data_IF_618641322225
#
_entry.id   IF_618641322225
#
_cell.length_a   1.000
_cell.length_b   1.000
_cell.length_c   1.000
_cell.angle_alpha   90.00
_cell.angle_beta   90.00
_cell.angle_gamma   90.00
#
_symmetry.space_group_name_H-M   'P 1'
#
loop_
_entity.id
_entity.type
_entity.pdbx_description
1 polymer ?
#
# COMPACT_ATOMS: atom_id res chain seq x y z
N UNK A 1 -14.07 -22.60 8.42
CA UNK A 1 -15.17 -21.54 8.61
C UNK A 1 -14.07 -20.84 7.75
N UNK A 2 -15.07 -19.73 7.09
CA UNK A 2 -14.17 -19.05 6.32
C UNK A 2 -13.35 -17.82 7.03
N UNK A 3 -12.15 -17.25 7.19
CA UNK A 3 -11.70 -16.40 7.92
C UNK A 3 -12.14 -15.02 8.18
N UNK A 4 -12.01 -14.15 9.23
CA UNK A 4 -13.05 -13.35 9.62
C UNK A 4 -12.24 -12.53 8.88
N UNK A 5 -13.15 -11.52 8.22
CA UNK A 5 -12.94 -10.13 7.64
C UNK A 5 -12.27 -9.29 8.30
N UNK A 6 -10.77 -9.09 8.91
CA UNK A 6 -10.32 -7.81 9.53
C UNK A 6 -10.84 -6.29 8.43
N UNK A 7 -11.02 -5.56 9.31
CA UNK A 7 -10.83 -4.05 9.10
C UNK A 7 -9.80 -3.67 9.91
N UNK A 8 -8.73 -2.86 9.10
CA UNK A 8 -7.50 -2.15 9.58
C UNK A 8 -7.93 -0.52 9.78
N UNK A 9 -7.60 -0.63 10.72
CA UNK A 9 -7.74 1.17 11.21
C UNK A 9 -7.72 1.79 9.92
N UNK A 10 -8.73 3.20 10.02
CA UNK A 10 -8.26 4.04 9.23
C UNK A 10 -6.84 4.69 9.78
N UNK A 11 -5.79 4.62 8.17
CA UNK A 11 -4.71 5.68 8.10
C UNK A 11 -5.22 7.12 7.97
N UNK A 12 -4.66 8.02 8.71
CA UNK A 12 -4.64 9.63 8.11
C UNK A 12 -3.34 9.66 8.37
N UNK A 13 -2.82 10.92 8.02
CA UNK A 13 -1.96 11.73 8.23
C UNK A 13 -1.60 12.21 9.14
N UNK A 14 -2.53 12.56 10.05
CA UNK A 14 -2.44 13.61 11.54
C UNK A 14 -2.62 11.67 12.63
N UNK A 15 -2.45 10.89 12.10
CA UNK A 15 -2.68 10.21 13.32
C UNK A 15 -1.05 10.17 14.31
N UNK A 16 -1.49 10.20 15.85
CA UNK A 16 -1.02 9.86 16.51
C UNK A 16 -0.21 8.77 16.74
N UNK A 17 -0.22 7.90 15.77
CA UNK A 17 0.36 6.46 15.72
C UNK A 17 1.23 6.46 14.53
N UNK A 18 2.11 5.72 14.69
CA UNK A 18 3.05 5.54 13.45
C UNK A 18 2.79 4.41 12.67
N UNK A 19 1.72 3.99 12.09
CA UNK A 19 1.10 3.39 11.41
C UNK A 19 2.33 3.04 9.35
N UNK A 20 2.77 4.21 9.27
CA UNK A 20 3.55 4.04 8.16
C UNK A 20 5.08 3.95 8.41
N UNK A 21 5.87 2.86 8.72
CA UNK A 21 7.22 2.72 8.62
C UNK A 21 8.29 3.47 7.63
N UNK A 22 7.56 3.72 6.79
CA UNK A 22 8.28 4.21 5.33
C UNK A 22 7.63 3.35 3.61
N UNK A 23 8.50 4.12 3.06
CA UNK A 23 8.52 4.29 1.35
C UNK A 23 9.88 3.41 0.97
N UNK A 24 9.75 2.18 0.33
CA UNK A 24 11.22 2.15 -0.02
C UNK A 24 11.69 2.26 -1.64
N UNK A 25 12.53 2.20 -1.83
CA UNK A 25 12.76 2.59 -3.80
C UNK A 25 12.15 2.04 -4.57
N UNK A 26 11.14 0.95 -4.55
CA UNK A 26 10.55 0.22 -4.98
C UNK A 26 8.94 1.04 -5.00
N UNK A 27 8.82 1.31 -4.21
CA UNK A 27 7.43 2.17 -3.89
C UNK A 27 6.59 1.52 -3.11
N UNK A 28 6.70 0.41 -2.86
CA UNK A 28 5.86 -0.50 -1.27
C UNK A 28 5.81 0.61 -0.54
N UNK A 29 4.79 0.59 0.08
CA UNK A 29 4.15 1.43 1.09
C UNK A 29 4.39 0.42 2.23
N UNK A 30 5.19 0.39 3.68
CA UNK A 30 5.17 -0.67 4.52
C UNK A 30 4.17 0.09 5.83
N UNK A 31 3.45 -0.73 6.32
CA UNK A 31 2.40 -0.16 7.26
C UNK A 31 2.68 -1.28 8.16
N UNK A 32 2.08 -0.80 9.50
CA UNK A 32 1.86 -1.66 10.41
C UNK A 32 0.16 -1.95 10.43
N UNK A 33 0.02 -3.30 10.78
CA UNK A 33 -1.34 -4.09 10.55
C UNK A 33 -2.14 -3.54 11.72
N UNK A 34 -3.60 -3.14 11.66
CA UNK A 34 -4.09 -2.46 13.36
C UNK A 34 -3.09 -1.78 14.03
N UNK A 35 -1.92 -0.98 13.60
CA UNK A 35 -1.00 -0.39 14.77
C UNK A 35 -0.03 -1.14 15.23
N UNK A 36 -0.30 -2.62 14.65
CA UNK A 36 0.74 -3.43 15.55
C UNK A 36 2.09 -3.48 14.58
N UNK A 37 3.46 -2.87 15.45
CA UNK A 37 4.48 -2.91 14.98
C UNK A 37 5.47 -4.16 14.76
N UNK A 38 4.89 -5.14 15.36
CA UNK A 38 5.29 -6.11 15.16
C UNK A 38 4.61 -7.22 13.56
N UNK A 39 3.65 -6.32 13.51
CA UNK A 39 3.08 -6.69 11.73
C UNK A 39 2.63 -5.75 11.01
N UNK A 40 4.14 -5.92 10.10
CA UNK A 40 4.54 -4.92 9.36
C UNK A 40 4.10 -5.59 7.51
N UNK A 41 3.36 -4.68 6.90
CA UNK A 41 3.39 -5.45 5.42
C UNK A 41 3.65 -4.03 4.50
N UNK A 42 3.82 -4.89 3.09
CA UNK A 42 4.71 -4.08 2.27
C UNK A 42 3.39 -3.79 0.84
N UNK A 43 2.92 -2.66 0.91
CA UNK A 43 1.61 -2.89 0.07
C UNK A 43 2.27 -2.02 -1.15
N UNK A 44 2.20 -2.63 -2.36
CA UNK A 44 2.25 -2.36 -3.66
C UNK A 44 1.73 -0.75 -4.00
N UNK A 45 2.59 0.07 -4.09
CA UNK A 45 2.03 1.48 -4.57
C UNK A 45 2.41 1.54 -6.29
N UNK A 46 2.10 2.96 -6.66
CA UNK A 46 1.86 3.19 -7.92
C UNK A 46 3.31 3.60 -8.67
N UNK A 47 3.41 2.89 -9.43
CA UNK A 47 4.91 3.05 -10.20
C UNK A 47 4.31 3.97 -11.77
N UNK A 48 4.71 4.93 -12.26
CA UNK A 48 4.71 5.34 -13.99
C UNK A 48 5.79 5.31 -14.41
N UNK A 49 6.03 5.54 -15.49
CA UNK A 49 6.76 6.25 -16.22
C UNK A 49 6.98 7.41 -16.77
N UNK A 50 6.27 8.19 -16.38
CA UNK A 50 5.86 9.79 -16.42
C UNK A 50 5.35 10.58 -15.71
N UNK A 51 5.55 11.96 -15.72
CA UNK A 51 4.61 13.10 -15.23
C UNK A 51 3.40 12.93 -15.85
N UNK A 52 2.66 12.64 -16.58
CA UNK A 52 1.75 12.85 -17.24
C UNK A 52 1.11 11.96 -16.71
N UNK A 53 1.82 10.50 -16.93
CA UNK A 53 1.03 9.72 -16.52
C UNK A 53 0.47 9.80 -15.23
N UNK A 54 1.47 9.78 -14.42
CA UNK A 54 1.24 10.25 -12.64
C UNK A 54 0.12 11.36 -12.82
N UNK A 55 -0.11 12.49 -13.67
CA UNK A 55 -1.71 13.19 -13.61
C UNK A 55 -2.82 12.75 -13.88
N UNK A 56 -2.56 11.87 -14.62
CA UNK A 56 -3.34 10.62 -15.25
C UNK A 56 -4.35 9.99 -14.11
N UNK A 57 -3.14 9.31 -13.65
CA UNK A 57 -3.82 8.05 -12.23
C UNK A 57 -4.77 9.50 -11.29
N UNK A 58 -3.82 10.34 -10.97
CA UNK A 58 -3.90 11.09 -9.89
C UNK A 58 -5.71 12.03 -10.50
N UNK A 59 -5.96 12.03 -11.34
CA UNK A 59 -7.51 12.33 -11.96
C UNK A 59 -8.47 11.52 -11.73
N UNK A 60 -8.06 10.11 -12.69
CA UNK A 60 -8.76 8.98 -12.27
C UNK A 60 -8.73 8.31 -10.59
N UNK A 61 -8.27 8.45 -9.59
CA UNK A 61 -8.28 8.68 -8.09
C UNK A 61 -9.00 9.03 -7.76
N UNK A 62 -9.32 10.70 -8.32
CA UNK A 62 -10.17 11.63 -7.65
C UNK A 62 -11.48 11.91 -8.07
N UNK A 63 -11.74 11.11 -9.30
CA UNK A 63 -12.84 10.90 -9.98
C UNK A 63 -13.65 9.70 -9.70
N UNK A 64 -13.23 8.81 -8.70
CA UNK A 64 -13.63 7.64 -8.20
C UNK A 64 -14.99 7.69 -7.50
N UNK A 65 -16.00 7.57 -7.73
CA UNK A 65 -17.24 7.22 -6.91
C UNK A 65 -17.79 5.91 -6.12
N UNK A 66 -18.21 6.41 -4.97
CA UNK A 66 -18.54 5.24 -4.22
C UNK A 66 -18.91 4.06 -4.55
N UNK A 67 -18.69 2.71 -4.50
CA UNK A 67 -18.28 1.42 -4.91
C UNK A 67 -17.66 1.50 -6.29
N UNK A 68 -16.92 2.32 -7.01
CA UNK A 68 -16.05 2.19 -7.93
C UNK A 68 -14.74 1.81 -7.29
N UNK A 69 -13.79 1.16 -7.91
CA UNK A 69 -12.62 0.80 -8.17
C UNK A 69 -11.37 1.66 -8.91
N UNK A 70 -10.04 0.82 -8.72
CA UNK A 70 -9.37 1.47 -9.85
C UNK A 70 -8.24 0.50 -9.45
N UNK A 71 -7.45 0.09 -10.49
CA UNK A 71 -6.15 -0.61 -10.00
C UNK A 71 -4.57 -0.15 -10.80
N UNK A 72 -3.88 -0.38 -9.97
CA UNK A 72 -2.65 0.16 -10.02
C UNK A 72 -1.88 -1.23 -10.27
N UNK A 73 -1.60 -1.19 -11.77
CA UNK A 73 -0.90 -2.17 -12.25
C UNK A 73 0.82 -2.01 -12.31
N UNK A 74 1.80 -3.40 -11.97
CA UNK A 74 3.51 -3.05 -11.90
C UNK A 74 3.52 -4.81 -12.47
N UNK A 75 5.09 -4.56 -13.01
CA UNK A 75 5.34 -5.84 -13.53
C UNK A 75 5.15 -7.19 -12.89
N UNK A 76 5.22 -7.41 -11.80
CA UNK A 76 5.05 -8.69 -11.00
C UNK A 76 3.61 -8.72 -9.96
N UNK A 77 3.11 -7.18 -9.83
CA UNK A 77 1.64 -7.56 -8.96
C UNK A 77 0.78 -6.68 -9.60
N UNK A 78 -0.59 -6.61 -8.59
CA UNK A 78 -1.53 -5.60 -8.86
C UNK A 78 -2.08 -5.43 -7.51
N UNK A 79 -2.48 -4.07 -7.61
CA UNK A 79 -3.00 -3.17 -6.21
C UNK A 79 -3.94 -3.06 -6.42
N UNK A 80 -5.36 -3.21 -6.02
CA UNK A 80 -6.83 -2.38 -6.50
C UNK A 80 -7.07 -1.39 -4.84
N UNK A 81 -7.34 -0.21 -5.76
CA UNK A 81 -8.17 0.87 -4.87
C UNK A 81 -9.74 0.46 -4.96
N UNK A 82 -10.35 0.39 -3.74
CA UNK A 82 -11.79 0.26 -3.80
C UNK A 82 -12.39 1.99 -3.09
N UNK A 83 -13.41 2.70 -3.51
CA UNK A 83 -14.39 3.46 -2.96
C UNK A 83 -14.82 2.88 -2.34
N UNK A 84 -14.60 3.07 -0.75
CA UNK A 84 -15.74 2.41 0.23
C UNK A 84 -17.46 3.59 -0.05
N UNK A 85 -16.43 4.63 0.29
CA UNK A 85 -17.59 5.97 0.31
C UNK A 85 -16.62 6.99 0.10
N UNK A 86 -17.45 8.26 0.34
CA UNK A 86 -17.12 9.51 0.48
C UNK A 86 -15.63 9.64 1.35
N UNK A 87 -14.42 10.09 1.11
CA UNK A 87 -13.21 10.04 1.52
C UNK A 87 -12.92 9.07 2.77
N UNK A 88 -13.23 7.51 1.91
CA UNK A 88 -12.95 6.34 2.47
C UNK A 88 -12.34 5.59 1.38
N UNK A 89 -11.42 5.02 1.03
CA UNK A 89 -10.72 4.08 0.26
C UNK A 89 -9.94 3.38 0.97
N UNK A 90 -10.29 1.39 0.09
CA UNK A 90 -9.42 0.70 1.01
C UNK A 90 -8.52 -0.04 0.05
N UNK A 91 -7.32 -0.62 0.54
CA UNK A 91 -6.39 -2.06 0.00
C UNK A 91 -6.44 -3.32 0.38
N UNK A 92 -6.79 -4.06 -0.38
CA UNK A 92 -7.49 -5.17 -0.18
C UNK A 92 -5.72 -6.15 -0.02
N UNK A 93 -5.98 -6.77 0.90
CA UNK A 93 -4.86 -7.41 1.39
C UNK A 93 -5.16 -8.86 2.08
N UNK A 94 -4.10 -9.95 1.62
CA UNK A 94 -4.25 -11.42 2.65
C UNK A 94 -2.83 -11.65 3.15
N UNK A 95 -2.71 -11.31 4.92
CA UNK A 95 -2.05 -11.47 6.10
C UNK A 95 -2.16 -12.77 6.79
N UNK A 96 -1.75 -13.47 6.48
CA UNK A 96 -1.34 -14.91 7.41
C UNK A 96 -2.50 -15.60 6.97
N UNK A 97 -3.36 -15.39 6.23
CA UNK A 97 -4.47 -16.23 5.51
C UNK A 97 -5.76 -15.61 5.94
N UNK A 98 -6.01 -14.98 6.54
CA UNK A 98 -7.02 -13.57 6.66
C UNK A 98 -6.72 -12.41 5.68
N UNK A 99 -8.18 -12.23 4.99
CA UNK A 99 -8.36 -11.00 4.44
C UNK A 99 -8.69 -9.88 5.01
N UNK A 100 -7.54 -9.07 4.55
CA UNK A 100 -7.31 -7.40 5.62
C UNK A 100 -7.19 -6.38 4.95
N UNK A 101 -8.37 -5.19 5.17
CA UNK A 101 -8.58 -4.32 3.94
C UNK A 101 -8.07 -2.69 4.92
N UNK A 102 -7.18 -2.39 4.33
CA UNK A 102 -6.07 -1.01 5.12
C UNK A 102 -7.40 0.22 4.04
N UNK A 103 -7.62 0.83 5.09
CA UNK A 103 -9.13 2.12 5.03
C UNK A 103 -7.74 2.94 4.89
N UNK A 104 -7.79 4.11 3.85
CA UNK A 104 -7.41 5.60 3.91
C UNK A 104 -8.58 6.43 3.81
N UNK A 105 -7.99 7.96 4.10
CA UNK A 105 -9.14 8.78 3.77
C UNK A 105 -7.91 9.31 2.39
N UNK A 106 -8.53 9.98 1.81
CA UNK A 106 -8.52 10.05 -0.06
C UNK A 106 -7.05 11.27 0.22
N UNK A 107 -6.80 12.11 1.33
CA UNK A 107 -5.63 12.78 1.56
C UNK A 107 -4.49 11.91 1.50
N UNK A 108 -4.51 10.83 2.29
CA UNK A 108 -3.19 9.92 2.75
C UNK A 108 -2.94 9.21 1.49
N UNK A 109 -4.29 8.21 0.90
CA UNK A 109 -3.74 7.92 -0.22
C UNK A 109 -3.28 8.29 -1.15
N UNK A 110 -3.69 9.95 -1.73
CA UNK A 110 -2.84 10.54 -2.49
C UNK A 110 -2.00 11.34 -2.24
N UNK A 111 -1.42 10.79 -1.06
CA UNK A 111 -0.23 11.78 -0.39
C UNK A 111 0.91 10.06 -0.80
N UNK A 112 0.21 9.20 -0.57
CA UNK A 112 1.04 8.09 -0.69
C UNK A 112 1.14 7.88 -2.41
N UNK A 113 -0.04 7.75 -3.15
CA UNK A 113 0.63 8.15 -4.58
C UNK A 113 1.23 8.67 -5.43
N UNK A 114 1.17 9.83 -4.90
CA UNK A 114 2.11 10.92 -5.25
C UNK A 114 3.80 10.77 -5.22
N UNK A 115 4.06 9.61 -4.12
CA UNK A 115 5.63 9.16 -4.39
C UNK A 115 6.03 8.29 -5.69
N UNK A 116 5.16 8.45 -5.87
CA UNK A 116 5.20 7.83 -7.66
C UNK A 116 5.54 8.95 -8.65
N UNK A 117 5.69 9.93 -8.59
CA UNK A 117 6.81 11.02 -8.84
C UNK A 117 8.21 10.26 -9.81
N UNK A 118 8.60 10.65 -10.67
CA UNK A 118 9.41 10.43 -11.45
C UNK A 118 10.76 10.87 -10.52
N UNK A 119 11.26 11.91 -10.23
CA UNK A 119 11.64 12.80 -9.17
C UNK A 119 11.51 12.70 -7.31
N UNK A 120 11.03 11.54 -7.37
CA UNK A 120 10.87 11.19 -5.94
C UNK A 120 11.69 10.56 -5.05
N UNK A 121 12.52 10.89 -4.29
CA UNK A 121 13.77 9.95 -3.66
C UNK A 121 13.23 9.18 -2.11
N UNK A 122 13.37 8.14 -1.56
CA UNK A 122 13.02 7.38 -0.69
C UNK A 122 13.97 8.13 0.08
N UNK A 123 13.84 8.11 1.64
CA UNK A 123 14.19 8.77 2.62
C UNK A 123 15.52 7.72 2.85
N UNK A 124 16.87 8.52 3.13
CA UNK A 124 17.61 7.13 3.42
C UNK A 124 17.88 6.30 4.28
N UNK A 125 17.12 6.11 5.37
CA UNK A 125 16.32 4.95 6.26
C UNK A 125 15.02 4.13 5.92
N UNK A 126 15.34 4.46 4.60
CA UNK A 126 14.04 3.31 4.24
C UNK A 126 14.93 2.89 3.04
N UNK A 127 15.70 2.81 2.95
CA UNK A 127 16.28 1.82 1.72
C UNK A 127 16.60 0.48 1.93
N UNK A 128 16.74 0.01 3.59
CA UNK A 128 16.89 -1.24 4.28
C UNK A 128 15.40 -1.88 4.11
N UNK A 129 14.46 -1.05 4.23
CA UNK A 129 13.09 -1.40 3.95
C UNK A 129 12.99 -2.53 2.41
N UNK A 130 13.10 -1.65 1.19
CA UNK A 130 13.58 -3.33 0.04
C UNK A 130 14.02 -4.43 0.41
N UNK A 131 15.20 -4.04 1.14
CA UNK A 131 16.26 -5.44 1.25
C UNK A 131 15.45 -6.44 2.44
N UNK A 132 14.67 -6.23 3.15
CA UNK A 132 13.07 -6.94 4.08
C UNK A 132 12.57 -7.43 3.33
N UNK A 133 12.12 -6.88 1.81
CA UNK A 133 10.98 -7.48 1.54
C UNK A 133 11.99 -8.96 0.56
N UNK A 134 13.34 -8.20 -0.35
CA UNK A 134 13.76 -9.63 -1.10
C UNK A 134 13.78 -10.37 0.30
N UNK A 135 14.62 -10.57 1.67
CA UNK A 135 15.04 -11.51 2.52
C UNK A 135 13.71 -12.22 3.02
N UNK A 136 12.20 -11.57 3.20
CA UNK A 136 11.53 -12.64 3.42
C UNK A 136 10.93 -13.36 2.52
N UNK A 137 11.10 -13.15 0.91
CA UNK A 137 10.71 -13.82 -0.09
C UNK A 137 11.51 -15.10 -0.40
N UNK A 138 13.00 -15.01 -0.07
CA UNK A 138 13.65 -16.03 -0.04
C UNK A 138 13.97 -17.01 1.22
N UNK A 139 13.01 -16.54 2.65
CA UNK A 139 12.61 -17.17 3.43
C UNK A 139 11.52 -18.13 3.60
N UNK A 140 10.69 -17.72 2.79
CA UNK A 140 9.48 -18.37 2.04
C UNK A 140 9.78 -19.66 0.96
N UNK A 141 10.63 -18.97 0.45
CA UNK A 141 11.15 -19.65 -0.64
C UNK A 141 11.68 -21.09 -0.10
N UNK A 142 12.88 -20.91 0.79
CA UNK A 142 13.28 -22.30 1.66
C UNK A 142 12.59 -22.92 1.98
N UNK A 143 11.58 -22.61 3.06
CA UNK A 143 10.08 -23.22 3.47
C UNK A 143 9.69 -23.97 2.74
N UNK A 144 9.19 -23.66 1.36
CA UNK A 144 8.59 -24.03 0.47
C UNK A 144 9.64 -25.73 -0.12
N UNK A 145 10.30 -25.58 0.26
CA UNK A 145 11.37 -27.11 -0.31
C UNK A 145 12.12 -27.88 0.76
N UNK A 146 11.83 -27.33 1.85
CA UNK A 146 11.82 -28.24 2.75
C UNK A 146 10.89 -29.29 2.99
#
# INVERSE_FOLDING_TARGET
MEPPFCLSPRYRLDDELPWLEGIDPSRHYWIAVNGDTNLIVAIPGLTVSSIDELKHFLREFRALQPQERMTLTRLASACTIYCISSNCYAIEREINGAVVWHLFDQETLESLLRTAHPDWQCASKDLELGRSLLMRSFQQTAAIKS
#
